data_IF_024766582001
#
_entry.id   IF_024766582001
#
_cell.length_a   1.000
_cell.length_b   1.000
_cell.length_c   1.000
_cell.angle_alpha   90.00
_cell.angle_beta   90.00
_cell.angle_gamma   90.00
#
_symmetry.space_group_name_H-M   'P 1'
#
loop_
_entity.id
_entity.type
_entity.pdbx_description
1 polymer ?
#
# COMPACT_ATOMS: atom_id res chain seq x y z
N UNK A 1 -7.32 -23.67 21.33
CA UNK A 1 -7.66 -22.41 21.11
C UNK A 1 -6.82 -21.66 20.68
N UNK A 2 -5.17 -22.37 20.68
CA UNK A 2 -3.94 -21.95 20.43
C UNK A 2 -3.74 -22.42 19.14
N UNK A 3 -4.54 -23.06 18.34
CA UNK A 3 -4.62 -23.21 17.32
C UNK A 3 -4.80 -22.97 15.93
N UNK A 4 -6.38 -22.46 16.44
CA UNK A 4 -7.02 -21.55 15.79
C UNK A 4 -6.21 -20.10 15.62
N UNK A 5 -5.63 -19.42 16.47
CA UNK A 5 -4.64 -18.22 16.86
C UNK A 5 -3.96 -18.28 15.56
N UNK A 6 -3.07 -19.47 15.48
CA UNK A 6 -1.71 -20.16 14.65
C UNK A 6 -2.27 -20.06 13.53
N UNK A 7 -3.23 -20.34 13.14
CA UNK A 7 -4.08 -20.52 11.96
C UNK A 7 -4.60 -18.74 11.42
N UNK A 8 -5.00 -18.54 12.21
CA UNK A 8 -5.89 -16.67 11.73
C UNK A 8 -4.11 -16.17 11.46
N UNK A 9 -3.37 -16.14 12.24
CA UNK A 9 -2.36 -15.42 12.35
C UNK A 9 -1.50 -15.44 10.80
N UNK A 10 -1.61 -16.70 10.28
CA UNK A 10 -0.82 -17.49 9.30
C UNK A 10 -1.58 -16.91 7.77
N UNK A 11 -2.85 -16.99 7.95
CA UNK A 11 -3.83 -16.24 7.05
C UNK A 11 -3.36 -14.53 6.92
N UNK A 12 -3.25 -13.64 8.10
CA UNK A 12 -2.62 -12.53 8.39
C UNK A 12 -1.27 -12.20 7.69
N UNK A 13 -0.38 -12.92 8.12
CA UNK A 13 1.09 -13.01 7.39
C UNK A 13 0.76 -12.73 5.47
N UNK A 14 0.49 -14.29 4.95
CA UNK A 14 0.14 -14.28 3.96
C UNK A 14 -0.53 -13.19 2.88
N UNK A 15 -1.65 -12.52 3.72
CA UNK A 15 -2.51 -11.16 3.32
C UNK A 15 -1.65 -10.91 3.24
N UNK A 16 -0.95 -9.89 4.54
CA UNK A 16 -0.16 -8.96 4.04
C UNK A 16 0.67 -8.98 3.06
N UNK A 17 1.27 -10.25 3.12
CA UNK A 17 2.40 -10.76 1.52
C UNK A 17 1.50 -10.12 0.60
N UNK A 18 0.80 -10.57 -0.04
CA UNK A 18 0.20 -10.39 -1.34
C UNK A 18 -0.65 -8.90 -1.76
N UNK A 19 -0.75 -8.97 -0.54
CA UNK A 19 -0.79 -6.84 -0.46
C UNK A 19 -0.01 -5.79 -1.07
N UNK A 20 1.40 -6.32 -0.63
CA UNK A 20 2.59 -5.96 -1.14
C UNK A 20 2.63 -6.08 -2.13
N UNK A 21 2.80 -7.24 -2.21
CA UNK A 21 3.25 -7.60 -4.25
C UNK A 21 2.38 -7.21 -4.71
N UNK A 22 1.10 -6.93 -4.92
CA UNK A 22 0.12 -6.09 -5.53
C UNK A 22 0.44 -4.86 -5.95
N UNK A 23 1.33 -4.17 -4.57
CA UNK A 23 1.52 -2.30 -4.77
C UNK A 23 2.89 -2.44 -5.06
N UNK A 24 3.78 -3.63 -5.48
CA UNK A 24 4.97 -3.41 -6.11
C UNK A 24 4.82 -3.57 -7.50
N UNK A 25 4.02 -4.84 -8.16
CA UNK A 25 3.29 -4.81 -9.39
C UNK A 25 3.26 -3.80 -9.75
N UNK A 26 2.27 -3.12 -9.17
CA UNK A 26 1.46 -2.00 -9.95
C UNK A 26 2.28 -0.71 -10.14
N UNK A 27 3.84 -0.78 -9.32
CA UNK A 27 4.61 0.08 -9.20
C UNK A 27 5.33 0.34 -10.45
N UNK A 28 6.12 -1.12 -10.68
CA UNK A 28 6.94 -2.31 -11.63
C UNK A 28 6.21 -1.47 -12.91
N UNK A 29 4.84 -1.94 -13.02
CA UNK A 29 3.54 -1.97 -14.53
C UNK A 29 3.93 -0.15 -15.08
N UNK A 30 3.97 0.32 -14.21
CA UNK A 30 3.79 1.73 -14.37
C UNK A 30 5.18 2.30 -15.36
N UNK A 31 6.42 2.05 -14.00
CA UNK A 31 7.62 2.11 -14.33
C UNK A 31 7.71 1.57 -15.69
N UNK A 32 7.41 0.37 -16.01
CA UNK A 32 7.82 -0.30 -17.19
C UNK A 32 7.46 0.23 -18.51
N UNK A 33 5.76 0.49 -18.32
CA UNK A 33 5.21 1.08 -19.25
C UNK A 33 4.97 2.29 -19.27
N UNK A 34 5.90 2.90 -18.74
CA UNK A 34 5.93 4.66 -18.65
C UNK A 34 4.61 5.37 -19.01
N UNK A 35 3.29 4.61 -18.66
CA UNK A 35 2.57 5.56 -18.87
C UNK A 35 1.20 5.06 -17.57
N UNK A 36 0.45 6.06 -17.26
CA UNK A 36 -0.73 5.80 -16.37
C UNK A 36 -2.14 5.32 -17.05
N UNK A 37 -1.76 5.24 -18.32
CA UNK A 37 -3.65 5.12 -18.51
C UNK A 37 -4.76 3.80 -18.28
N UNK A 38 -5.28 3.99 -18.04
CA UNK A 38 -6.57 3.56 -17.70
C UNK A 38 -6.26 3.83 -15.95
N UNK A 39 -5.32 3.95 -15.19
CA UNK A 39 -5.49 4.41 -13.56
C UNK A 39 -6.25 5.14 -13.03
N UNK A 40 -6.98 5.66 -12.58
CA UNK A 40 -8.00 6.54 -11.76
C UNK A 40 -6.72 7.09 -10.23
N UNK A 41 -6.36 8.77 -10.73
CA UNK A 41 -5.55 9.40 -10.14
C UNK A 41 -6.65 9.56 -8.61
N UNK A 42 -8.01 9.82 -8.78
CA UNK A 42 -8.75 10.15 -7.62
C UNK A 42 -8.67 8.86 -6.60
N UNK A 43 -8.77 7.84 -7.00
CA UNK A 43 -8.70 6.33 -6.26
C UNK A 43 -7.20 5.95 -5.44
N UNK A 44 -6.16 6.25 -6.58
CA UNK A 44 -4.95 6.24 -5.64
C UNK A 44 -5.16 7.02 -4.60
N UNK A 45 -5.20 8.44 -5.01
CA UNK A 45 -5.26 9.24 -3.91
C UNK A 45 -6.10 8.79 -2.70
N UNK A 46 -7.29 8.48 -2.75
CA UNK A 46 -7.82 8.36 -1.59
C UNK A 46 -7.61 7.31 -1.18
N UNK A 47 -6.97 6.36 -1.78
CA UNK A 47 -6.21 5.04 -1.07
C UNK A 47 -5.15 5.47 -0.23
N UNK A 48 -4.44 6.41 -1.02
CA UNK A 48 -3.11 6.95 -0.13
C UNK A 48 -3.84 7.56 0.97
N UNK A 49 -5.24 8.85 0.98
CA UNK A 49 -6.06 9.60 2.57
C UNK A 49 -6.03 7.84 3.60
N UNK A 50 -6.59 6.71 2.96
CA UNK A 50 -7.38 6.07 3.73
C UNK A 50 -6.13 5.59 4.03
N UNK A 51 -5.32 5.18 3.83
CA UNK A 51 -4.00 4.52 4.17
C UNK A 51 -3.18 5.10 5.20
N UNK A 52 -3.22 6.69 4.93
CA UNK A 52 -2.38 7.30 6.40
C UNK A 52 -3.23 7.64 7.62
N UNK A 53 -4.92 7.77 7.41
CA UNK A 53 -5.74 7.99 8.46
C UNK A 53 -6.06 6.68 8.88
N UNK A 54 -5.71 5.32 8.48
CA UNK A 54 -5.76 4.12 9.02
C UNK A 54 -4.51 4.08 9.93
N UNK A 55 -3.72 4.12 9.57
CA UNK A 55 -1.90 3.86 9.73
C UNK A 55 -1.58 5.31 10.15
N UNK A 56 -2.50 6.26 10.96
CA UNK A 56 -2.21 7.54 12.13
C UNK A 56 -1.71 7.31 13.31
N UNK A 57 -1.62 5.87 14.09
CA UNK A 57 -1.94 5.44 14.93
C UNK A 57 -0.36 4.21 14.49
N UNK A 58 0.48 4.56 13.52
CA UNK A 58 1.86 4.39 14.10
C UNK A 58 2.31 3.72 15.09
N UNK A 59 2.11 4.66 16.58
CA UNK A 59 2.88 4.50 17.17
C UNK A 59 2.31 4.06 18.67
N UNK A 60 0.65 3.10 18.54
CA UNK A 60 -0.07 2.27 19.55
C UNK A 60 1.44 1.38 20.17
N UNK A 61 2.11 1.75 21.04
CA UNK A 61 2.47 0.05 22.21
C UNK A 61 2.23 -0.79 22.26
N UNK A 62 1.08 -1.71 22.10
CA UNK A 62 0.68 -2.62 22.26
C UNK A 62 1.16 -3.64 21.59
N UNK A 63 1.70 -4.92 22.45
CA UNK A 63 2.21 -6.06 21.49
C UNK A 63 3.66 -6.50 22.04
N UNK A 64 4.11 -7.47 21.97
CA UNK A 64 5.90 -7.86 22.08
C UNK A 64 6.53 -7.50 20.71
N UNK A 65 7.91 -7.31 21.34
CA UNK A 65 8.80 -6.68 20.73
C UNK A 65 9.20 -7.29 19.12
N UNK A 66 9.12 -8.44 19.07
CA UNK A 66 8.87 -8.61 17.37
C UNK A 66 7.47 -8.81 16.64
N UNK A 67 6.45 -8.41 16.98
CA UNK A 67 5.42 -8.29 16.13
C UNK A 67 5.30 -6.77 15.89
N UNK A 68 5.97 -6.12 17.08
CA UNK A 68 5.82 -4.59 17.20
C UNK A 68 6.57 -4.49 15.78
N UNK A 69 7.85 -5.05 15.60
CA UNK A 69 8.73 -4.27 15.05
C UNK A 69 7.84 -4.80 13.12
N UNK A 70 7.62 -5.75 12.66
CA UNK A 70 6.85 -6.46 11.70
C UNK A 70 5.64 -5.16 11.37
N UNK A 71 4.74 -5.02 12.28
CA UNK A 71 3.51 -4.20 11.78
C UNK A 71 4.05 -2.91 11.90
N UNK A 72 5.14 -2.22 12.30
CA UNK A 72 5.55 -0.58 12.27
C UNK A 72 6.44 -0.47 10.64
N UNK A 73 6.98 -1.86 10.77
CA UNK A 73 7.51 -2.06 8.93
C UNK A 73 6.41 -1.96 8.07
N UNK A 74 5.59 -2.79 8.29
CA UNK A 74 4.26 -2.69 7.39
C UNK A 74 3.54 -1.91 7.29
N UNK A 75 2.97 -1.10 8.37
CA UNK A 75 2.67 0.16 8.02
C UNK A 75 3.54 1.60 7.03
N UNK A 76 4.53 1.66 7.45
CA UNK A 76 5.01 2.53 6.58
C UNK A 76 5.51 1.59 5.64
N UNK A 77 5.49 0.46 5.61
CA UNK A 77 5.94 0.28 3.72
C UNK A 77 4.51 0.41 2.95
N UNK A 78 3.63 0.29 3.54
CA UNK A 78 2.53 0.57 2.72
C UNK A 78 1.79 1.88 2.53
N UNK A 79 2.20 2.96 3.40
CA UNK A 79 2.06 3.84 3.03
C UNK A 79 3.50 4.71 1.97
N UNK A 80 4.41 4.09 2.21
CA UNK A 80 5.55 4.53 0.87
C UNK A 80 5.49 4.20 -0.33
N UNK A 81 4.55 3.11 -0.33
CA UNK A 81 4.07 1.92 -1.69
C UNK A 81 3.23 2.72 -2.42
N UNK A 82 1.93 3.40 -1.68
CA UNK A 82 0.78 4.15 -1.99
C UNK A 82 1.36 5.77 -2.08
N UNK A 83 2.12 6.06 -1.67
CA UNK A 83 2.79 7.68 -1.58
C UNK A 83 3.08 7.85 -3.05
N UNK A 84 4.29 6.83 -3.10
CA UNK A 84 4.99 6.35 -5.16
C UNK A 84 4.11 6.02 -5.48
N UNK A 85 3.16 5.52 -6.17
CA UNK A 85 2.08 5.30 -6.69
C UNK A 85 1.46 6.83 -6.99
N UNK A 86 1.11 7.29 -6.52
CA UNK A 86 0.64 9.20 -6.19
C UNK A 86 1.59 9.69 -6.82
N UNK A 87 3.05 9.74 -6.51
CA UNK A 87 4.02 10.77 -7.01
C UNK A 87 3.93 10.20 -8.36
N UNK A 88 4.24 8.80 -8.78
CA UNK A 88 4.62 8.62 -10.31
C UNK A 88 3.12 8.83 -11.34
N UNK A 89 1.87 9.00 -10.70
CA UNK A 89 0.91 9.47 -11.92
C UNK A 89 1.11 10.88 -11.23
N UNK A 90 1.16 11.61 -10.64
CA UNK A 90 1.09 12.92 -10.43
C UNK A 90 1.99 13.93 -11.19
N UNK A 91 3.30 13.29 -11.07
CA UNK A 91 4.66 13.99 -11.37
C UNK A 91 5.40 13.22 -12.91
N UNK A 92 5.33 12.30 -12.57
CA UNK A 92 6.72 11.36 -13.15
C UNK A 92 5.95 11.53 -14.59
N UNK A 93 4.56 10.78 -14.97
CA UNK A 93 3.63 10.35 -16.12
C UNK A 93 2.34 11.02 -16.13
N UNK A 94 1.95 12.72 -15.63
CA UNK A 94 1.05 13.53 -15.74
C UNK A 94 0.78 13.82 -16.71
N UNK A 95 2.05 13.63 -17.79
CA UNK A 95 1.56 14.02 -19.21
C UNK A 95 1.27 12.66 -20.15
N UNK A 96 1.32 11.71 -19.71
CA UNK A 96 0.40 10.31 -19.66
C UNK A 96 -0.89 9.94 -18.75
N UNK A 97 -1.60 11.10 -18.23
CA UNK A 97 -2.77 10.59 -16.96
C UNK A 97 -3.82 11.51 -18.47
N UNK A 98 -5.09 10.33 -18.34
CA UNK A 98 -6.18 11.15 -19.01
C UNK A 98 -7.19 11.66 -18.45
N UNK A 99 -7.15 13.28 -18.58
CA UNK A 99 -7.68 14.25 -18.03
C UNK A 99 -9.29 13.90 -18.02
N UNK A 100 -9.68 13.29 -19.11
CA UNK A 100 -11.48 12.92 -19.49
C UNK A 100 -12.05 12.18 -18.86
N UNK A 101 -11.37 11.05 -17.96
CA UNK A 101 -11.85 9.92 -17.05
C UNK A 101 -11.74 10.61 -16.30
N UNK A 102 -11.49 11.42 -15.37
CA UNK A 102 -11.75 12.38 -14.27
C UNK A 102 -13.73 12.47 -13.77
#
# INVERSE_FOLDING_TARGET
MSTIENIANSFRFIGDFFHISSKVILAHKIEKTKSCSGLSFKTQFLYFVVFVSRYFDVFEFKYVKFMRLYNFILKISFIAFQSAIVYLISLRYYASYDKNRM
#
